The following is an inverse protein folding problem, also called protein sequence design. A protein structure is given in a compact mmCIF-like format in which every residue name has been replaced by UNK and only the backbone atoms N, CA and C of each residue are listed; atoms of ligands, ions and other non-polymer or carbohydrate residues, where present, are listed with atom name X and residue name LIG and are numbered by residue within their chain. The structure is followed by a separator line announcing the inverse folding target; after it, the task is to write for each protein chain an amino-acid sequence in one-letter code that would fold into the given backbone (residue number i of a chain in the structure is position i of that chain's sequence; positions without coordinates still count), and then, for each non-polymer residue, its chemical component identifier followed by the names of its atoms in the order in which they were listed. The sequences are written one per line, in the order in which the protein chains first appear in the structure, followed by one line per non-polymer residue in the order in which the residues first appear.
data_IF_079247518139
#
_entry.id   IF_079247518139
#
_cell.length_a   1.000
_cell.length_b   1.000
_cell.length_c   1.000
_cell.angle_alpha   90.00
_cell.angle_beta   90.00
_cell.angle_gamma   90.00
#
_symmetry.space_group_name_H-M   'P 1'
#
loop_
_entity.id
_entity.type
_entity.pdbx_description
1 polymer ?
#
# COMPACT_ATOMS: atom_id res chain seq x y z
N UNK A 1 15.82 -5.35 5.23
CA UNK A 1 15.86 -6.36 4.65
C UNK A 1 15.59 -6.14 3.06
N UNK A 2 16.65 -6.81 1.83
CA UNK A 2 16.28 -7.01 0.33
C UNK A 2 15.23 -7.69 0.36
N UNK A 3 14.59 -7.15 -0.66
CA UNK A 3 13.53 -8.39 -1.49
C UNK A 3 14.08 -8.51 -2.85
N UNK A 4 14.34 -9.73 -2.87
CA UNK A 4 13.86 -10.06 -4.70
C UNK A 4 12.87 -10.05 -5.62
N UNK A 5 12.45 -8.85 -6.43
CA UNK A 5 12.06 -8.65 -7.40
C UNK A 5 11.76 -9.74 -8.54
N UNK A 6 10.58 -9.94 -8.96
CA UNK A 6 11.04 -11.05 -10.28
C UNK A 6 11.84 -10.28 -11.36
N UNK A 7 12.21 -8.96 -11.91
CA UNK A 7 12.71 -8.31 -12.46
C UNK A 7 14.30 -8.39 -11.90
N UNK A 8 15.18 -9.53 -11.13
CA UNK A 8 16.00 -9.48 -10.90
C UNK A 8 16.60 -8.49 -9.60
N UNK A 9 16.11 -7.01 -9.69
CA UNK A 9 16.31 -6.33 -8.82
C UNK A 9 15.98 -6.53 -7.56
N UNK A 10 17.00 -6.30 -6.50
CA UNK A 10 16.56 -5.85 -5.19
C UNK A 10 16.51 -4.64 -4.57
N UNK A 11 15.17 -4.70 -4.02
CA UNK A 11 14.24 -3.93 -3.30
C UNK A 11 14.96 -3.32 -1.99
N UNK A 12 15.20 -2.26 -1.22
CA UNK A 12 15.27 -2.11 0.25
C UNK A 12 14.26 -2.33 0.63
N UNK A 13 13.73 -3.09 1.63
CA UNK A 13 12.56 -2.80 2.34
C UNK A 13 12.41 -2.29 4.05
N UNK A 14 12.47 -1.76 4.30
CA UNK A 14 12.19 -1.05 5.59
C UNK A 14 10.94 -1.56 6.75
N UNK A 15 11.20 -2.39 7.32
CA UNK A 15 9.75 -3.56 8.39
C UNK A 15 9.63 -2.26 9.23
N UNK A 16 8.53 -1.83 8.97
CA UNK A 16 7.85 -0.80 9.79
C UNK A 16 6.55 -1.78 11.18
N UNK A 17 6.63 -3.01 10.94
CA UNK A 17 5.69 -3.75 12.01
C UNK A 17 5.38 -3.39 13.62
N UNK A 18 6.61 -3.67 13.86
CA UNK A 18 6.71 -2.40 15.78
C UNK A 18 6.66 -1.25 15.29
N UNK A 19 7.22 -0.36 14.72
CA UNK A 19 7.22 1.31 14.55
C UNK A 19 5.65 1.52 14.46
N UNK A 20 4.88 0.47 13.56
CA UNK A 20 3.18 0.66 13.21
C UNK A 20 1.82 0.45 14.52
N UNK A 21 3.07 -0.34 15.09
CA UNK A 21 2.10 -0.60 16.68
C UNK A 21 1.97 0.68 17.49
N UNK A 22 2.94 1.16 17.71
CA UNK A 22 3.31 2.56 18.58
C UNK A 22 2.25 3.86 17.59
N UNK A 23 2.26 3.92 16.79
CA UNK A 23 1.84 4.97 16.02
C UNK A 23 0.49 5.26 15.85
N UNK A 24 -0.84 6.05 16.83
CA UNK A 24 -1.49 6.57 16.70
C UNK A 24 -2.44 6.16 15.47
N UNK A 25 -3.62 5.59 14.81
CA UNK A 25 -3.97 5.54 13.54
C UNK A 25 -4.99 6.41 13.31
N UNK A 26 -4.86 7.06 12.26
CA UNK A 26 -5.62 8.34 12.09
C UNK A 26 -6.76 7.64 11.01
N UNK A 27 -8.00 7.17 12.13
CA UNK A 27 -8.90 6.56 10.88
C UNK A 27 -9.86 6.99 9.96
N UNK A 28 -9.62 8.61 10.45
CA UNK A 28 -10.42 9.34 8.89
C UNK A 28 -9.86 8.98 7.88
N UNK A 29 -8.88 8.25 7.07
CA UNK A 29 -8.44 8.12 5.69
C UNK A 29 -8.38 6.39 5.81
N UNK A 30 -9.12 5.56 7.01
CA UNK A 30 -9.97 4.44 6.58
C UNK A 30 -10.96 4.09 6.15
N UNK A 31 -12.17 5.50 6.63
CA UNK A 31 -13.12 5.77 6.36
C UNK A 31 -13.33 5.88 4.35
N UNK A 32 -12.30 6.50 4.18
CA UNK A 32 -11.77 7.16 2.84
C UNK A 32 -11.78 5.86 2.05
N UNK A 33 -10.66 5.29 2.21
CA UNK A 33 -10.51 4.12 1.77
C UNK A 33 -12.02 2.94 1.60
N UNK A 34 -12.76 2.69 2.39
CA UNK A 34 -14.08 1.96 2.54
C UNK A 34 -14.54 2.47 1.34
N UNK A 35 -15.07 4.10 1.22
CA UNK A 35 -16.32 4.56 0.10
C UNK A 35 -15.28 4.21 -1.29
N UNK A 36 -13.72 4.47 -1.05
CA UNK A 36 -13.21 3.76 -2.49
C UNK A 36 -13.67 2.22 -3.08
N UNK A 37 -13.48 1.86 -2.09
CA UNK A 37 -13.43 0.40 -2.35
C UNK A 37 -14.84 -0.12 -2.73
N UNK A 38 -16.12 0.30 -1.90
CA UNK A 38 -17.12 0.26 -2.42
C UNK A 38 -17.55 0.93 -3.75
N UNK A 39 -17.03 1.76 -4.60
CA UNK A 39 -16.99 2.44 -5.79
C UNK A 39 -17.10 1.18 -6.48
N UNK A 40 -15.56 0.71 -6.23
CA UNK A 40 -14.97 -0.26 -7.71
C UNK A 40 -15.30 -1.27 -7.27
N UNK A 41 -15.80 -2.14 -6.28
CA UNK A 41 -16.68 -3.43 -6.04
C UNK A 41 -17.71 -3.74 -7.24
N UNK A 42 -18.38 -3.14 -8.18
CA UNK A 42 -19.37 -3.08 -9.42
C UNK A 42 -17.92 -3.15 -10.62
N UNK A 43 -16.42 -3.18 -10.46
CA UNK A 43 -16.00 -3.47 -11.89
C UNK A 43 -15.02 -4.47 -12.07
N UNK A 44 -15.58 -5.07 -13.29
CA UNK A 44 -14.79 -6.09 -13.82
C UNK A 44 -13.46 -6.34 -14.33
N UNK A 45 -12.92 -5.62 -14.22
CA UNK A 45 -11.52 -5.46 -14.61
C UNK A 45 -10.62 -4.14 -13.84
N UNK A 46 -9.68 -4.55 -13.17
CA UNK A 46 -8.97 -3.68 -12.63
C UNK A 46 -7.28 -3.48 -13.13
N UNK A 47 -6.71 -2.20 -13.05
CA UNK A 47 -5.24 -1.64 -13.44
C UNK A 47 -4.66 -1.14 -12.49
N UNK A 48 -3.88 -1.44 -11.87
CA UNK A 48 -2.99 -0.80 -10.62
C UNK A 48 -1.67 -0.40 -11.19
N UNK A 49 -1.70 1.42 -11.04
CA UNK A 49 -0.54 1.99 -11.34
C UNK A 49 0.41 2.02 -10.23
N UNK A 50 1.66 2.08 -10.17
CA UNK A 50 2.33 2.09 -9.42
C UNK A 50 3.59 3.23 -9.43
N UNK A 51 3.01 4.36 -8.28
CA UNK A 51 4.01 5.85 -9.36
C UNK A 51 5.49 5.64 -7.98
N UNK A 52 6.41 5.48 -8.78
CA UNK A 52 7.87 5.71 -7.84
C UNK A 52 8.53 6.97 -7.66
N UNK A 53 8.81 7.22 -6.53
CA UNK A 53 9.64 8.59 -5.95
C UNK A 53 8.45 9.18 -5.52
N UNK A 54 7.54 9.09 -4.65
CA UNK A 54 6.56 10.38 -4.31
C UNK A 54 6.68 10.51 -2.48
N UNK A 55 8.08 9.39 -2.28
CA UNK A 55 7.95 9.59 -0.92
C UNK A 55 9.55 9.98 -0.95
#
# INVERSE_FOLDING_TARGET
LFISMKDSSLDFYIDYRDFNKILIKNYYFLFFILNIQNRISKSEYFSKINIKDIY
#
